data_IF_671661081237
#
_entry.id   IF_671661081237
#
_cell.length_a   1.000
_cell.length_b   1.000
_cell.length_c   1.000
_cell.angle_alpha   90.00
_cell.angle_beta   90.00
_cell.angle_gamma   90.00
#
_symmetry.space_group_name_H-M   'P 1'
#
loop_
_entity.id
_entity.type
_entity.pdbx_description
1 polymer ?
#
# COMPACT_ATOMS: atom_id res chain seq x y z
N UNK A 1 22.73 20.92 -81.09
CA UNK A 1 23.84 20.81 -80.14
C UNK A 1 24.03 22.38 -78.76
N UNK A 2 23.77 21.67 -78.00
CA UNK A 2 24.13 21.22 -76.53
C UNK A 2 22.74 20.63 -75.76
N UNK A 3 22.22 19.77 -76.09
CA UNK A 3 22.45 17.87 -74.43
C UNK A 3 21.49 19.28 -73.02
N UNK A 4 20.29 18.82 -72.52
CA UNK A 4 19.57 18.87 -71.98
C UNK A 4 20.54 17.60 -70.93
N UNK A 5 20.44 17.74 -69.39
CA UNK A 5 19.43 17.06 -68.60
C UNK A 5 19.56 17.29 -67.18
N UNK A 6 18.56 17.97 -66.26
CA UNK A 6 18.16 17.34 -65.08
C UNK A 6 16.82 17.63 -65.21
N UNK A 7 15.44 16.80 -65.98
CA UNK A 7 15.58 15.30 -65.12
C UNK A 7 14.22 16.10 -63.28
N UNK A 8 13.12 16.35 -64.65
CA UNK A 8 11.81 16.53 -63.47
C UNK A 8 10.11 15.86 -64.54
N UNK A 9 10.09 15.54 -65.25
CA UNK A 9 9.53 14.76 -65.94
C UNK A 9 8.48 14.34 -64.92
N UNK A 10 6.66 14.75 -65.26
CA UNK A 10 5.61 13.89 -65.71
C UNK A 10 5.63 12.51 -64.49
N UNK A 11 4.86 12.53 -63.64
CA UNK A 11 4.24 11.46 -62.80
C UNK A 11 3.14 12.03 -62.02
N UNK A 12 2.11 11.83 -62.59
CA UNK A 12 1.09 10.44 -62.17
C UNK A 12 0.77 11.01 -60.97
N UNK A 13 -0.27 11.57 -60.22
CA UNK A 13 -1.60 11.08 -60.37
C UNK A 13 -2.30 10.30 -58.98
N UNK A 14 -3.37 11.33 -58.29
CA UNK A 14 -4.14 10.25 -58.04
C UNK A 14 -3.83 9.38 -57.25
N UNK A 15 -3.34 9.73 -56.29
CA UNK A 15 -3.66 9.17 -54.52
C UNK A 15 -4.25 9.90 -53.55
N UNK A 16 -4.90 10.40 -53.98
CA UNK A 16 -6.18 10.55 -52.94
C UNK A 16 -6.86 8.52 -52.58
N UNK A 17 -6.00 8.08 -51.48
CA UNK A 17 -6.42 6.84 -50.71
C UNK A 17 -5.70 6.76 -49.43
N UNK A 18 -5.96 7.77 -48.91
CA UNK A 18 -6.16 7.17 -47.31
C UNK A 18 -6.34 5.34 -46.85
N UNK A 19 -5.28 5.02 -46.90
CA UNK A 19 -5.53 3.49 -46.78
C UNK A 19 -7.16 2.56 -45.93
N UNK A 20 -7.63 2.46 -46.60
CA UNK A 20 -8.92 1.97 -45.69
C UNK A 20 -8.68 1.65 -44.16
N UNK A 21 -8.91 2.25 -43.11
CA UNK A 21 -9.37 1.62 -42.07
C UNK A 21 -9.67 -0.16 -42.30
N UNK A 22 -8.88 -0.73 -42.33
CA UNK A 22 -8.59 -2.35 -42.12
C UNK A 22 -9.62 -3.03 -41.10
N UNK A 23 -11.04 -3.02 -41.54
CA UNK A 23 -11.84 -4.15 -41.17
C UNK A 23 -11.77 -5.24 -39.96
N UNK A 24 -11.55 -4.90 -39.10
CA UNK A 24 -11.69 -6.49 -38.13
C UNK A 24 -10.12 -7.13 -38.28
N UNK A 25 -9.16 -6.84 -37.79
CA UNK A 25 -8.35 -7.61 -37.17
C UNK A 25 -9.36 -8.61 -35.71
N UNK A 26 -9.87 -9.95 -35.98
CA UNK A 26 -10.12 -10.20 -34.82
C UNK A 26 -9.25 -9.98 -33.86
N UNK A 27 -9.83 -9.47 -32.57
CA UNK A 27 -8.79 -9.72 -31.50
C UNK A 27 -8.92 -11.06 -31.27
N UNK A 28 -7.51 -11.39 -31.39
CA UNK A 28 -6.57 -12.63 -30.88
C UNK A 28 -7.45 -13.11 -29.62
N UNK A 29 -7.76 -14.06 -29.87
CA UNK A 29 -8.16 -13.95 -28.13
C UNK A 29 -7.30 -14.01 -27.31
N UNK A 30 -7.44 -13.36 -26.43
CA UNK A 30 -6.04 -13.03 -25.24
C UNK A 30 -6.46 -14.37 -24.44
N UNK A 31 -5.37 -15.26 -24.70
CA UNK A 31 -5.47 -16.51 -23.84
C UNK A 31 -4.91 -16.28 -22.81
N UNK A 32 -5.47 -15.97 -21.74
CA UNK A 32 -5.94 -15.68 -20.34
C UNK A 32 -5.37 -16.77 -19.82
N UNK A 33 -3.65 -17.16 -19.85
CA UNK A 33 -2.81 -17.77 -19.47
C UNK A 33 -2.65 -18.10 -18.09
N UNK A 34 -3.96 -18.87 -17.82
CA UNK A 34 -4.12 -19.24 -15.98
C UNK A 34 -2.23 -19.37 -15.58
N UNK A 35 -1.44 -18.67 -14.74
CA UNK A 35 -0.70 -19.15 -14.45
C UNK A 35 -0.36 -20.42 -13.71
N UNK A 36 0.63 -21.39 -14.20
CA UNK A 36 0.32 -22.59 -13.82
C UNK A 36 0.52 -22.88 -12.46
N UNK A 37 0.45 -23.63 -12.06
CA UNK A 37 0.71 -24.05 -10.35
C UNK A 37 1.82 -23.87 -9.75
N UNK A 38 2.78 -24.07 -10.64
CA UNK A 38 3.68 -24.18 -9.97
C UNK A 38 4.41 -22.98 -9.67
N UNK A 39 4.26 -21.76 -10.36
CA UNK A 39 4.14 -20.62 -10.09
C UNK A 39 3.85 -19.64 -9.01
N UNK A 40 2.77 -19.91 -8.54
CA UNK A 40 2.52 -20.24 -6.95
C UNK A 40 2.91 -20.77 -5.84
N UNK A 41 3.84 -21.78 -5.77
CA UNK A 41 3.94 -22.43 -4.63
C UNK A 41 5.64 -22.02 -4.77
N UNK A 42 6.30 -21.50 -5.91
CA UNK A 42 7.77 -20.72 -5.47
C UNK A 42 7.28 -19.41 -5.26
N UNK A 43 6.18 -18.28 -5.86
CA UNK A 43 5.81 -17.03 -5.07
C UNK A 43 5.98 -17.32 -3.59
N UNK A 44 4.86 -18.59 -3.02
CA UNK A 44 4.98 -18.83 -1.50
C UNK A 44 6.19 -18.78 -0.68
N UNK A 45 6.94 -19.86 -1.39
CA UNK A 45 8.19 -20.13 -1.51
C UNK A 45 9.30 -18.60 -0.79
N UNK A 46 9.38 -17.82 -1.52
CA UNK A 46 9.90 -16.25 -1.27
C UNK A 46 9.29 -15.70 -0.66
N UNK A 47 8.09 -15.16 0.05
CA UNK A 47 7.38 -14.73 0.82
C UNK A 47 7.75 -15.57 2.39
N UNK A 48 7.16 -16.50 2.13
CA UNK A 48 7.20 -17.40 3.57
C UNK A 48 8.21 -17.02 4.69
N UNK A 49 9.69 -16.72 4.19
CA UNK A 49 11.14 -16.53 5.18
C UNK A 49 10.45 -14.55 5.54
N UNK A 50 9.36 -14.00 5.13
CA UNK A 50 9.13 -12.40 5.68
C UNK A 50 8.32 -13.35 6.61
N UNK A 51 7.38 -14.05 6.33
CA UNK A 51 6.06 -13.83 6.85
C UNK A 51 6.47 -14.91 8.00
N UNK A 52 7.41 -15.77 7.84
CA UNK A 52 7.91 -16.39 9.22
C UNK A 52 8.39 -15.18 10.48
N UNK A 53 9.34 -14.42 9.72
CA UNK A 53 10.18 -13.47 10.33
C UNK A 53 8.71 -12.71 11.31
N UNK A 54 8.03 -12.21 10.48
CA UNK A 54 6.73 -11.30 10.64
C UNK A 54 5.95 -12.29 12.21
N UNK A 55 5.77 -13.46 11.79
CA UNK A 55 5.17 -14.20 12.47
C UNK A 55 5.87 -14.16 14.05
N UNK A 56 7.07 -14.84 14.20
CA UNK A 56 7.51 -14.81 15.37
C UNK A 56 8.09 -13.67 16.09
N UNK A 57 8.82 -12.40 15.04
CA UNK A 57 9.05 -10.73 15.60
C UNK A 57 7.75 -10.43 16.23
N UNK A 58 6.59 -10.39 15.70
CA UNK A 58 5.56 -9.11 15.81
C UNK A 58 4.32 -10.15 16.17
N UNK A 59 3.99 -11.19 15.52
CA UNK A 59 2.98 -11.82 15.73
C UNK A 59 2.66 -12.46 17.36
N UNK A 60 3.66 -13.52 17.70
CA UNK A 60 4.38 -13.66 18.81
C UNK A 60 4.47 -12.97 19.75
N UNK A 61 5.28 -12.17 20.03
CA UNK A 61 4.98 -11.24 21.29
C UNK A 61 3.96 -10.41 21.73
N UNK A 62 3.15 -10.31 20.46
CA UNK A 62 1.49 -9.31 20.40
C UNK A 62 0.86 -10.66 21.83
N UNK A 63 0.92 -11.93 20.83
CA UNK A 63 -0.08 -13.13 22.01
C UNK A 63 0.68 -13.32 23.24
N UNK A 64 1.63 -13.26 23.11
CA UNK A 64 2.46 -13.42 24.61
C UNK A 64 2.04 -12.27 25.40
N UNK A 65 2.38 -11.28 24.88
CA UNK A 65 2.07 -9.81 26.01
C UNK A 65 0.28 -10.09 25.80
N UNK A 66 -0.41 -10.55 25.75
CA UNK A 66 -1.74 -10.45 25.51
C UNK A 66 -2.11 -11.58 26.85
N UNK A 67 -1.44 -13.07 26.70
CA UNK A 67 -1.37 -14.09 27.98
C UNK A 67 -0.97 -13.59 28.94
N UNK A 68 0.31 -11.97 29.09
CA UNK A 68 0.62 -11.76 30.36
C UNK A 68 -0.40 -10.91 30.95
N UNK A 69 -1.05 -9.85 29.89
CA UNK A 69 -1.69 -8.89 30.60
C UNK A 69 -2.98 -9.68 31.35
N UNK A 70 -2.99 -11.30 31.31
CA UNK A 70 -4.22 -11.99 31.89
C UNK A 70 -3.62 -12.81 32.67
N UNK A 71 -2.23 -12.55 33.52
CA UNK A 71 -1.78 -12.99 34.60
C UNK A 71 -1.11 -12.06 35.38
N UNK A 72 -0.96 -12.39 36.59
CA UNK A 72 -0.30 -11.41 37.49
C UNK A 72 1.11 -12.13 37.15
N UNK A 73 2.38 -11.28 36.80
CA UNK A 73 3.04 -11.47 36.72
C UNK A 73 4.37 -10.20 36.88
N UNK A 74 5.21 -10.84 38.00
CA UNK A 74 6.31 -9.46 38.46
C UNK A 74 7.47 -9.75 37.97
N UNK A 75 8.01 -10.77 37.07
CA UNK A 75 9.01 -10.85 36.62
C UNK A 75 9.99 -11.90 38.07
N UNK A 76 9.76 -11.89 39.35
CA UNK A 76 10.51 -12.51 40.10
C UNK A 76 9.60 -13.55 40.40
N UNK A 77 8.10 -13.83 40.70
CA UNK A 77 7.76 -14.94 40.16
C UNK A 77 6.91 -15.44 39.13
N UNK A 78 6.20 -16.71 38.95
CA UNK A 78 5.89 -17.58 38.02
C UNK A 78 4.57 -16.84 37.67
N UNK A 79 4.20 -16.90 36.51
CA UNK A 79 2.57 -16.07 35.88
C UNK A 79 1.50 -16.83 36.53
N UNK A 80 1.07 -16.32 37.60
CA UNK A 80 -0.48 -16.63 37.73
C UNK A 80 -1.64 -16.00 37.38
N UNK A 81 -2.46 -17.14 36.56
CA UNK A 81 -3.79 -16.62 35.92
C UNK A 81 -4.60 -15.99 36.42
N UNK A 82 -4.48 -14.78 36.74
CA UNK A 82 -6.17 -14.13 37.16
C UNK A 82 -6.89 -13.25 35.98
N UNK A 83 -7.21 -13.48 35.18
CA UNK A 83 -8.11 -13.08 34.37
C UNK A 83 -7.91 -11.64 33.69
N UNK A 84 -9.34 -11.18 34.26
CA UNK A 84 -9.15 -9.50 33.89
C UNK A 84 -9.34 -8.91 35.11
N UNK A 85 -8.81 -9.45 36.29
CA UNK A 85 -8.89 -8.98 37.63
C UNK A 85 -7.83 -7.41 37.13
N UNK A 86 -6.34 -7.69 36.46
CA UNK A 86 -5.30 -6.66 36.46
C UNK A 86 -6.15 -5.71 35.84
N UNK A 87 -7.15 -5.66 34.92
CA UNK A 87 -8.00 -4.04 33.95
C UNK A 87 -8.50 -3.51 35.03
N UNK A 88 -9.38 -4.49 36.00
CA UNK A 88 -10.58 -3.83 36.62
C UNK A 88 -9.82 -3.26 37.80
N UNK A 89 -8.94 -3.45 38.14
CA UNK A 89 -7.59 -2.54 39.13
C UNK A 89 -6.71 -1.24 38.34
N UNK A 90 -7.08 -1.69 37.32
CA UNK A 90 -6.11 -0.20 36.37
C UNK A 90 -7.05 0.42 36.22
N UNK A 91 -8.29 0.17 35.69
CA UNK A 91 -9.69 0.95 35.40
C UNK A 91 -9.68 1.98 37.02
N UNK A 92 -9.34 1.37 38.07
CA UNK A 92 -9.71 2.21 39.64
C UNK A 92 -8.92 2.71 39.53
N UNK A 93 -7.73 2.70 39.09
CA UNK A 93 -6.54 3.49 39.23
C UNK A 93 -6.22 5.20 38.94
N UNK A 94 -6.74 6.10 39.60
CA UNK A 94 -6.43 7.70 39.41
C UNK A 94 -5.60 7.79 38.37
N UNK A 95 -3.81 7.31 38.39
CA UNK A 95 -2.83 7.81 37.98
C UNK A 95 -2.69 7.24 36.68
N UNK A 96 -3.15 6.35 36.37
CA UNK A 96 -3.64 5.39 35.18
C UNK A 96 -4.77 6.38 34.47
N UNK A 97 -5.73 6.50 35.39
CA UNK A 97 -6.79 7.38 34.36
C UNK A 97 -6.17 8.56 33.87
N UNK A 98 -5.50 9.63 34.41
CA UNK A 98 -4.86 10.70 34.46
C UNK A 98 -3.36 10.31 33.43
N UNK A 99 -3.17 9.60 33.13
CA UNK A 99 -1.98 9.27 32.18
C UNK A 99 -2.61 9.26 31.00
N UNK A 100 -3.50 8.01 30.52
CA UNK A 100 -4.44 7.77 29.68
C UNK A 100 -5.01 9.04 29.21
N UNK A 101 -5.75 10.15 29.94
CA UNK A 101 -6.63 11.20 29.47
C UNK A 101 -5.13 12.38 28.85
N UNK A 102 -3.86 12.32 29.28
CA UNK A 102 -3.42 13.02 29.05
C UNK A 102 -2.45 12.42 27.50
N UNK A 103 -2.49 10.94 27.93
CA UNK A 103 -1.72 10.76 26.34
C UNK A 103 -3.01 10.89 24.90
N UNK A 104 -4.54 11.22 25.65
CA UNK A 104 -5.53 11.00 24.65
C UNK A 104 -5.57 12.56 24.26
N UNK A 105 -4.95 13.67 24.87
CA UNK A 105 -4.75 14.83 24.51
C UNK A 105 -3.81 15.13 24.18
N UNK A 106 -2.81 14.82 24.01
CA UNK A 106 -1.45 14.43 23.37
C UNK A 106 -1.51 13.98 21.93
N UNK A 107 -2.28 13.05 22.18
CA UNK A 107 -2.77 12.08 20.65
C UNK A 107 -3.71 13.36 19.93
N UNK A 108 -4.48 13.50 20.33
CA UNK A 108 -5.46 14.32 19.40
C UNK A 108 -4.95 15.87 19.28
N UNK A 109 -3.95 16.65 19.95
CA UNK A 109 -3.61 17.65 19.86
C UNK A 109 -2.37 17.81 18.78
N UNK A 110 -1.49 16.19 19.01
CA UNK A 110 -0.64 16.53 17.58
C UNK A 110 -0.83 15.85 16.61
N UNK A 111 -2.16 15.14 16.36
CA UNK A 111 -2.34 14.21 15.33
C UNK A 111 -3.55 15.53 14.30
N UNK A 112 -4.54 15.68 15.03
CA UNK A 112 -5.43 16.49 14.36
C UNK A 112 -4.91 17.75 13.47
N UNK A 113 -4.00 18.74 13.69
CA UNK A 113 -3.10 19.53 13.66
C UNK A 113 -2.71 19.31 11.86
N UNK A 114 -1.80 18.23 12.69
CA UNK A 114 -0.76 17.49 11.34
C UNK A 114 -1.66 17.35 10.64
N UNK A 115 -2.71 16.89 10.51
CA UNK A 115 -3.82 16.01 9.69
C UNK A 115 -4.12 17.33 8.99
N UNK A 116 -4.68 18.36 9.35
CA UNK A 116 -5.40 19.67 8.93
C UNK A 116 -4.28 20.41 8.29
N UNK A 117 -3.45 20.09 9.14
CA UNK A 117 -2.23 21.47 8.05
C UNK A 117 -1.74 20.27 6.97
N UNK A 118 -1.38 19.18 6.80
CA UNK A 118 -0.75 17.73 5.27
C UNK A 118 -2.46 18.50 4.47
N UNK A 119 -3.40 18.43 4.97
CA UNK A 119 -4.23 18.08 4.25
C UNK A 119 -4.33 19.57 3.21
N UNK A 120 -5.02 20.96 4.13
CA UNK A 120 -4.30 22.22 3.74
C UNK A 120 -2.98 22.44 2.81
N UNK A 121 -2.18 22.44 3.40
CA UNK A 121 -0.77 21.99 2.41
C UNK A 121 -0.79 21.65 0.77
N UNK A 122 -1.78 20.03 1.14
CA UNK A 122 -1.85 19.65 0.04
C UNK A 122 -2.79 20.46 -0.89
N UNK A 123 -4.11 20.87 -0.56
CA UNK A 123 -4.59 21.69 -1.56
C UNK A 123 -4.33 23.17 -2.16
N UNK A 124 -3.47 23.50 -1.37
CA UNK A 124 -2.40 24.85 -1.71
C UNK A 124 -1.62 24.59 -2.53
N UNK A 125 -0.96 23.01 -2.38
CA UNK A 125 -0.24 22.95 -3.53
C UNK A 125 -0.82 22.52 -4.79
N UNK A 126 -1.99 21.86 -4.87
CA UNK A 126 -2.38 21.54 -6.47
C UNK A 126 -2.98 22.81 -6.98
N UNK A 127 -3.67 24.70 -5.75
CA UNK A 127 -3.53 25.48 -6.55
C UNK A 127 -2.78 26.23 -7.40
N UNK A 128 -1.13 25.89 -6.48
CA UNK A 128 -0.09 26.81 -7.10
C UNK A 128 0.90 25.86 -8.38
N UNK A 129 0.41 24.69 -8.59
CA UNK A 129 0.70 23.60 -9.50
C UNK A 129 -0.08 23.03 -10.38
N UNK A 130 -1.03 24.12 -10.44
CA UNK A 130 -2.02 22.86 -11.45
C UNK A 130 -1.46 22.29 -12.61
N UNK A 131 -1.67 20.85 -12.74
CA UNK A 131 -1.28 19.98 -13.54
C UNK A 131 -1.49 20.19 -15.43
N UNK A 132 -0.74 20.74 -15.95
CA UNK A 132 -1.18 21.21 -17.59
C UNK A 132 -0.73 19.84 -17.87
#
# INVERSE_FOLDING_TARGET
MTVDPIRGDAGSAARAAFPARLPGRPAAPAVRRRPPLDVRWWGLGFVLPVVVFFAIFSIFPIFFGFYLSLTDYDLLNPPLYVGLDNFRNLLGDKLFLTALGNTLIFVAGATVPVWVGSLAAAILFDQVFPAK
#
